data_IF_455990801435
#
_entry.id   IF_455990801435
#
_cell.length_a   1.000
_cell.length_b   1.000
_cell.length_c   1.000
_cell.angle_alpha   90.00
_cell.angle_beta   90.00
_cell.angle_gamma   90.00
#
_symmetry.space_group_name_H-M   'P 1'
#
loop_
_entity.id
_entity.type
_entity.pdbx_description
1 polymer ?
#
# COMPACT_ATOMS: atom_id res chain seq x y z
N UNK A 1 -0.38 -22.23 -4.17
CA UNK A 1 1.53 -22.19 -3.83
C UNK A 1 1.54 -23.51 -4.02
N UNK A 2 1.13 -24.75 -3.47
CA UNK A 2 1.42 -25.80 -3.93
C UNK A 2 1.12 -26.33 -5.58
N UNK A 3 -0.33 -26.61 -5.39
CA UNK A 3 -0.78 -26.99 -6.96
C UNK A 3 0.40 -26.35 -8.02
N UNK A 4 0.51 -24.62 -7.78
CA UNK A 4 1.51 -24.64 -9.23
C UNK A 4 2.81 -24.88 -8.34
N UNK A 5 3.52 -25.08 -8.32
CA UNK A 5 4.87 -26.14 -7.98
C UNK A 5 4.42 -27.47 -9.10
N UNK A 6 3.22 -27.81 -8.32
CA UNK A 6 3.58 -29.06 -9.06
C UNK A 6 2.92 -29.13 -10.23
N UNK A 7 2.21 -28.13 -11.16
CA UNK A 7 1.57 -27.31 -12.53
C UNK A 7 3.08 -27.39 -12.92
N UNK A 8 3.92 -26.82 -12.17
CA UNK A 8 5.44 -26.35 -13.08
C UNK A 8 6.42 -27.63 -13.11
N UNK A 9 5.96 -28.86 -12.26
CA UNK A 9 6.85 -29.86 -12.53
C UNK A 9 6.27 -31.17 -13.47
N UNK A 10 5.12 -31.02 -13.69
CA UNK A 10 4.39 -31.98 -14.62
C UNK A 10 4.39 -31.07 -16.09
N UNK A 11 5.16 -30.11 -16.04
CA UNK A 11 5.03 -29.08 -17.41
C UNK A 11 6.90 -29.80 -17.79
N UNK A 12 7.42 -30.09 -16.80
CA UNK A 12 8.88 -30.13 -16.89
C UNK A 12 8.85 -32.01 -17.55
N UNK A 13 8.52 -32.82 -16.87
CA UNK A 13 8.51 -34.48 -17.38
C UNK A 13 8.14 -34.32 -18.36
N UNK A 14 6.65 -33.59 -18.69
CA UNK A 14 6.02 -33.62 -20.48
C UNK A 14 7.19 -33.39 -21.51
N UNK A 15 7.72 -32.16 -21.42
CA UNK A 15 9.11 -31.99 -22.30
C UNK A 15 9.81 -32.75 -22.49
N UNK A 16 10.34 -33.07 -21.48
CA UNK A 16 11.47 -34.03 -21.38
C UNK A 16 11.02 -35.54 -22.16
N UNK A 17 9.83 -36.55 -21.58
CA UNK A 17 9.19 -36.98 -22.41
C UNK A 17 9.04 -36.72 -23.95
N UNK A 18 8.87 -35.74 -24.20
CA UNK A 18 9.10 -35.30 -25.60
C UNK A 18 9.91 -35.02 -26.47
N UNK A 19 10.81 -35.08 -26.13
CA UNK A 19 12.60 -34.56 -26.42
C UNK A 19 12.75 -36.14 -26.65
N UNK A 20 12.71 -37.27 -25.76
CA UNK A 20 12.98 -38.78 -26.07
C UNK A 20 12.24 -39.12 -26.98
N UNK A 21 10.93 -38.48 -27.28
CA UNK A 21 9.72 -39.26 -28.51
C UNK A 21 10.36 -38.95 -29.70
N UNK A 22 10.70 -37.68 -30.13
CA UNK A 22 11.29 -36.81 -31.24
C UNK A 22 12.81 -37.90 -31.68
N UNK A 23 13.88 -38.02 -30.45
CA UNK A 23 15.31 -38.41 -31.13
C UNK A 23 14.91 -40.28 -31.43
N UNK A 24 14.04 -40.19 -30.68
CA UNK A 24 13.38 -41.96 -30.58
C UNK A 24 13.23 -42.20 -32.10
N UNK A 25 12.09 -41.33 -32.72
CA UNK A 25 11.62 -40.65 -33.84
C UNK A 25 12.49 -40.79 -35.08
N UNK A 26 14.21 -40.52 -34.70
CA UNK A 26 15.40 -39.82 -35.68
C UNK A 26 14.71 -38.63 -35.86
N UNK A 27 13.97 -37.98 -36.03
CA UNK A 27 14.03 -36.63 -36.33
C UNK A 27 14.42 -35.54 -35.88
N UNK A 28 15.07 -35.56 -34.69
CA UNK A 28 16.14 -34.70 -34.01
C UNK A 28 17.43 -35.77 -33.18
N UNK A 29 18.51 -35.25 -32.90
CA UNK A 29 19.63 -35.62 -32.37
C UNK A 29 20.09 -34.55 -31.68
N UNK A 30 19.93 -35.45 -30.37
CA UNK A 30 21.07 -34.38 -29.36
C UNK A 30 22.42 -34.53 -29.01
N UNK A 31 23.35 -33.72 -29.35
CA UNK A 31 24.45 -34.07 -29.34
C UNK A 31 25.34 -32.85 -28.10
N UNK A 32 25.53 -33.52 -27.19
CA UNK A 32 26.23 -32.90 -26.20
C UNK A 32 27.53 -32.54 -26.45
N UNK A 33 28.04 -31.50 -26.66
CA UNK A 33 29.76 -31.02 -26.80
C UNK A 33 30.34 -30.85 -25.55
N UNK A 34 31.75 -30.83 -25.93
CA UNK A 34 32.86 -30.55 -24.50
C UNK A 34 32.91 -29.93 -24.01
N UNK A 35 32.55 -28.86 -24.48
CA UNK A 35 31.55 -27.38 -23.39
C UNK A 35 30.71 -27.44 -21.97
N UNK A 36 29.86 -28.50 -22.68
CA UNK A 36 28.63 -28.98 -21.64
C UNK A 36 27.48 -28.62 -22.62
N UNK A 37 27.50 -27.76 -23.77
CA UNK A 37 26.29 -27.39 -24.03
C UNK A 37 25.58 -28.71 -25.28
N UNK A 38 24.17 -28.68 -25.36
CA UNK A 38 23.48 -29.36 -25.91
C UNK A 38 23.10 -28.69 -27.08
N UNK A 39 23.51 -29.49 -28.46
CA UNK A 39 23.27 -28.79 -29.95
C UNK A 39 22.67 -30.00 -30.25
N UNK A 40 21.18 -29.19 -30.80
CA UNK A 40 19.59 -29.88 -31.38
C UNK A 40 20.32 -30.16 -33.10
N UNK A 41 20.19 -31.14 -33.62
CA UNK A 41 20.12 -31.41 -35.08
C UNK A 41 18.73 -32.08 -35.39
N UNK A 42 18.51 -31.34 -36.22
CA UNK A 42 17.48 -31.82 -37.05
C UNK A 42 17.41 -32.46 -38.25
N UNK A 43 17.49 -34.09 -38.44
CA UNK A 43 17.82 -34.76 -39.90
C UNK A 43 16.47 -34.63 -40.39
N UNK A 44 16.17 -33.85 -41.52
CA UNK A 44 15.58 -33.79 -43.12
C UNK A 44 16.49 -34.16 -43.62
N UNK A 45 15.68 -35.36 -44.55
CA UNK A 45 16.96 -35.73 -46.13
C UNK A 45 16.65 -34.53 -47.27
N UNK A 46 16.96 -34.29 -48.31
CA UNK A 46 17.09 -34.05 -49.24
C UNK A 46 16.75 -34.21 -50.38
N UNK A 47 16.39 -33.40 -51.39
CA UNK A 47 15.28 -34.13 -52.97
C UNK A 47 14.89 -32.66 -53.65
N UNK A 48 15.47 -32.47 -54.81
CA UNK A 48 15.03 -30.99 -55.16
C UNK A 48 15.12 -30.99 -57.01
N UNK A 49 15.25 -30.38 -57.55
CA UNK A 49 15.13 -29.90 -59.27
C UNK A 49 14.07 -29.03 -58.92
N UNK A 50 13.71 -28.37 -60.70
CA UNK A 50 14.86 -27.60 -61.24
C UNK A 50 14.61 -26.79 -62.64
N UNK A 51 15.66 -26.18 -63.47
CA UNK A 51 15.20 -25.06 -64.44
C UNK A 51 15.16 -24.04 -63.85
N UNK A 52 15.20 -22.82 -64.90
CA UNK A 52 16.49 -22.50 -65.88
C UNK A 52 15.53 -21.34 -66.50
N UNK A 53 15.97 -20.25 -67.72
CA UNK A 53 17.74 -19.85 -67.43
C UNK A 53 17.86 -18.74 -68.42
N UNK A 54 19.34 -18.55 -68.72
CA UNK A 54 19.06 -17.17 -69.48
C UNK A 54 19.12 -15.68 -68.92
N UNK A 55 19.58 -15.05 -69.55
CA UNK A 55 21.12 -14.98 -70.17
C UNK A 55 21.54 -13.54 -70.79
N UNK A 56 22.45 -13.17 -71.07
CA UNK A 56 23.17 -11.92 -71.85
C UNK A 56 22.92 -10.81 -71.11
N UNK A 57 23.87 -9.74 -71.26
CA UNK A 57 25.20 -9.67 -71.90
C UNK A 57 25.72 -8.08 -72.06
N UNK A 58 26.32 -7.84 -71.45
CA UNK A 58 27.77 -6.62 -71.61
C UNK A 58 26.98 -5.29 -71.31
N UNK A 59 27.45 -3.92 -71.90
CA UNK A 59 29.34 -3.89 -71.50
C UNK A 59 29.56 -2.09 -72.16
N UNK A 60 30.22 -0.92 -72.01
CA UNK A 60 31.21 -0.64 -72.60
C UNK A 60 30.07 0.98 -72.70
N UNK A 61 30.79 2.03 -72.31
CA UNK A 61 31.82 3.34 -72.91
C UNK A 61 30.99 4.32 -73.26
N UNK A 62 31.51 5.73 -73.06
CA UNK A 62 31.51 6.61 -73.71
C UNK A 62 30.38 7.45 -73.88
N UNK A 63 30.01 8.78 -74.47
CA UNK A 63 31.14 9.82 -74.49
C UNK A 63 30.77 11.33 -74.21
N UNK A 64 31.59 12.06 -74.21
CA UNK A 64 31.87 13.79 -74.07
C UNK A 64 30.68 14.41 -74.51
N UNK A 65 29.94 15.59 -74.37
CA UNK A 65 30.34 16.75 -73.71
C UNK A 65 29.56 18.16 -74.03
N UNK A 66 29.34 19.42 -74.12
CA UNK A 66 30.46 20.08 -73.18
C UNK A 66 30.17 21.49 -73.94
N UNK A 67 29.97 22.72 -72.62
CA UNK A 67 30.04 24.06 -73.08
C UNK A 67 30.36 25.04 -71.83
N UNK A 68 31.04 26.00 -71.86
CA UNK A 68 31.12 26.60 -71.08
C UNK A 68 31.69 28.53 -71.25
N UNK A 69 30.87 29.93 -71.71
CA UNK A 69 31.53 30.53 -70.20
C UNK A 69 30.91 31.65 -69.14
N UNK A 70 31.33 31.80 -68.46
CA UNK A 70 31.39 33.35 -67.72
C UNK A 70 30.68 33.13 -66.20
N UNK A 71 31.47 33.56 -65.51
CA UNK A 71 32.15 35.04 -64.90
C UNK A 71 30.78 35.71 -64.07
N UNK A 72 30.64 36.07 -62.68
CA UNK A 72 31.92 36.15 -61.43
C UNK A 72 31.40 35.84 -60.32
N UNK A 73 32.46 35.69 -59.35
CA UNK A 73 31.89 36.29 -57.99
C UNK A 73 31.62 35.34 -56.86
N UNK A 74 32.49 35.39 -55.82
CA UNK A 74 32.78 35.05 -54.56
C UNK A 74 31.77 34.91 -53.63
N UNK A 75 31.17 33.69 -52.87
CA UNK A 75 30.55 33.88 -51.29
C UNK A 75 29.94 32.93 -50.77
N UNK A 76 30.97 32.52 -49.86
CA UNK A 76 30.31 31.55 -48.31
C UNK A 76 29.36 30.46 -48.17
N UNK A 77 29.44 29.30 -47.46
CA UNK A 77 28.48 28.40 -47.28
C UNK A 77 27.66 28.70 -46.66
N UNK A 78 26.36 28.25 -47.33
CA UNK A 78 25.32 27.96 -46.18
C UNK A 78 24.29 27.09 -47.01
N UNK A 79 23.61 26.13 -46.41
CA UNK A 79 22.98 24.60 -47.24
C UNK A 79 21.96 24.72 -46.21
N UNK A 80 21.11 25.03 -47.27
CA UNK A 80 19.25 24.94 -46.66
C UNK A 80 18.20 23.77 -47.90
N UNK A 81 17.49 22.97 -47.04
CA UNK A 81 16.59 22.62 -47.16
C UNK A 81 15.83 21.95 -46.49
N UNK A 82 14.33 22.00 -46.54
CA UNK A 82 13.16 22.67 -46.13
C UNK A 82 12.48 21.76 -45.13
N UNK A 83 11.68 22.66 -44.24
CA UNK A 83 11.46 21.94 -43.55
C UNK A 83 9.40 20.85 -43.62
N UNK A 84 9.35 20.06 -43.11
CA UNK A 84 7.76 19.25 -42.83
C UNK A 84 7.36 19.80 -41.59
N UNK A 85 6.37 19.80 -41.97
CA UNK A 85 5.26 20.63 -40.71
C UNK A 85 4.99 19.94 -39.86
N UNK A 86 4.70 19.53 -38.52
CA UNK A 86 3.22 18.88 -37.82
C UNK A 86 2.30 19.32 -36.99
N UNK A 87 0.89 19.44 -37.18
CA UNK A 87 0.00 19.95 -36.22
C UNK A 87 -0.14 19.93 -35.07
N UNK A 88 -0.22 21.17 -34.45
CA UNK A 88 -0.66 21.52 -32.88
C UNK A 88 -1.08 21.00 -32.21
N UNK A 89 -0.69 20.57 -31.23
CA UNK A 89 -1.47 19.93 -29.82
C UNK A 89 -2.75 20.59 -29.58
N UNK A 90 -3.43 19.75 -28.87
CA UNK A 90 -4.95 20.62 -27.87
C UNK A 90 -4.67 21.34 -27.10
N UNK A 91 -5.31 22.43 -26.13
CA UNK A 91 -5.15 22.85 -25.01
C UNK A 91 -5.29 22.47 -23.64
N UNK A 92 -4.49 22.91 -22.67
CA UNK A 92 -5.05 21.89 -21.71
C UNK A 92 -6.73 22.23 -20.83
N UNK A 93 -6.94 22.04 -19.88
CA UNK A 93 -8.14 21.83 -19.35
C UNK A 93 -8.22 23.14 -18.49
N UNK A 94 -8.99 23.72 -18.16
CA UNK A 94 -9.09 24.69 -17.50
C UNK A 94 -9.18 24.57 -16.01
N UNK A 95 -8.44 25.87 -14.87
CA UNK A 95 -8.79 25.22 -13.74
C UNK A 95 -9.94 25.12 -12.87
N UNK A 96 -10.17 25.26 -12.08
CA UNK A 96 -11.82 24.97 -11.14
C UNK A 96 -11.53 26.30 -10.73
N UNK A 97 -12.80 26.55 -10.40
CA UNK A 97 -13.16 28.11 -9.45
C UNK A 97 -13.43 27.65 -8.23
N UNK A 98 -13.16 29.29 -7.46
CA UNK A 98 -13.06 29.10 -5.74
C UNK A 98 -14.33 29.35 -5.09
N UNK A 99 -14.53 28.83 -4.42
CA UNK A 99 -16.02 28.93 -3.63
C UNK A 99 -16.46 30.27 -3.24
N UNK A 100 -17.58 30.55 -3.20
CA UNK A 100 -18.12 31.85 -2.69
C UNK A 100 -18.01 31.96 -0.96
N UNK A 101 -17.81 33.68 -0.75
CA UNK A 101 -18.43 33.74 0.65
C UNK A 101 -19.56 33.99 1.28
N UNK A 102 -19.40 33.70 2.40
CA UNK A 102 -20.64 33.91 3.70
C UNK A 102 -20.85 34.87 3.93
N UNK A 103 -21.88 35.38 4.00
CA UNK A 103 -22.46 37.10 4.58
C UNK A 103 -22.06 36.94 5.67
N UNK A 104 -22.06 38.01 6.77
CA UNK A 104 -22.05 38.67 8.07
C UNK A 104 -22.50 39.90 8.25
N UNK A 105 -23.40 39.26 9.38
CA UNK A 105 -24.40 40.34 10.41
C UNK A 105 -24.75 39.42 11.42
N UNK A 106 -24.37 40.11 12.85
CA UNK A 106 -24.30 41.53 13.22
C UNK A 106 -26.18 42.19 13.81
N UNK A 107 -26.29 42.67 14.67
CA UNK A 107 -27.35 43.10 15.36
C UNK A 107 -28.07 41.68 15.82
N UNK A 108 -28.75 41.25 16.91
CA UNK A 108 -29.27 42.71 18.04
C UNK A 108 -29.69 41.43 19.20
N UNK A 109 -29.83 42.26 20.55
CA UNK A 109 -30.57 41.69 21.73
C UNK A 109 -31.17 42.73 22.68
N UNK A 110 -32.28 42.16 22.27
CA UNK A 110 -33.49 43.19 23.54
C UNK A 110 -32.89 42.51 25.09
N UNK A 111 -33.61 42.99 26.28
CA UNK A 111 -33.28 43.10 27.38
C UNK A 111 -34.54 42.08 28.30
N UNK A 112 -34.67 41.24 29.13
CA UNK A 112 -35.31 40.77 30.35
C UNK A 112 -36.38 41.64 31.04
N UNK A 113 -37.70 41.82 31.19
CA UNK A 113 -39.06 42.17 32.32
C UNK A 113 -39.23 40.96 33.51
N UNK A 114 -39.37 41.35 34.22
CA UNK A 114 -39.32 40.93 35.76
C UNK A 114 -40.24 39.47 36.16
N UNK A 115 -39.34 38.90 37.18
CA UNK A 115 -40.12 37.35 37.96
C UNK A 115 -41.06 38.40 38.89
N UNK A 116 -42.27 37.60 39.01
CA UNK A 116 -43.51 37.27 39.93
C UNK A 116 -44.38 36.13 40.20
N UNK A 117 -44.92 36.24 41.43
CA UNK A 117 -45.03 34.97 42.47
C UNK A 117 -45.91 33.89 42.02
N UNK A 118 -46.17 32.70 42.64
CA UNK A 118 -46.21 31.35 42.17
C UNK A 118 -48.18 31.16 42.83
N UNK A 119 -48.39 29.35 42.15
CA UNK A 119 -49.12 28.96 42.28
C UNK A 119 -50.17 28.93 43.60
N UNK A 120 -51.32 28.99 42.93
CA UNK A 120 -52.24 27.22 42.60
C UNK A 120 -53.05 27.14 42.08
N UNK A 121 -53.62 26.31 42.08
CA UNK A 121 -54.77 25.34 41.67
C UNK A 121 -54.60 24.26 40.10
N UNK A 122 -55.18 23.24 40.03
CA UNK A 122 -55.08 22.35 39.10
C UNK A 122 -56.56 21.93 39.13
N UNK A 123 -56.61 21.62 37.22
CA UNK A 123 -57.61 20.55 36.56
C UNK A 123 -57.39 20.55 34.91
N UNK A 124 -57.41 19.69 34.36
CA UNK A 124 -56.52 19.75 32.77
C UNK A 124 -58.23 20.05 31.70
N UNK A 125 -57.99 20.02 30.73
CA UNK A 125 -58.43 19.83 29.02
C UNK A 125 -59.85 20.74 28.68
N UNK A 126 -60.04 21.34 27.55
CA UNK A 126 -59.11 21.46 26.27
C UNK A 126 -58.77 22.45 25.28
N UNK A 127 -57.75 22.06 24.93
CA UNK A 127 -57.76 23.56 24.09
C UNK A 127 -56.70 22.28 22.58
N UNK A 128 -57.16 22.54 21.45
CA UNK A 128 -56.36 22.19 20.31
C UNK A 128 -55.52 22.77 19.67
N UNK A 129 -53.98 22.22 19.52
CA UNK A 129 -53.16 22.39 18.68
C UNK A 129 -52.21 21.95 17.78
N UNK A 130 -51.96 22.38 16.63
CA UNK A 130 -51.51 21.64 15.05
C UNK A 130 -50.08 21.41 15.23
N UNK A 131 -48.94 20.71 14.96
CA UNK A 131 -48.40 20.59 13.97
C UNK A 131 -46.99 20.70 14.68
N UNK A 132 -46.32 20.37 16.03
CA UNK A 132 -45.20 20.14 16.31
C UNK A 132 -44.93 18.59 17.06
N UNK A 133 -44.65 17.77 15.96
CA UNK A 133 -43.57 16.23 16.19
C UNK A 133 -42.85 16.42 17.46
N UNK A 134 -43.08 16.49 18.18
CA UNK A 134 -42.41 16.66 19.60
C UNK A 134 -42.01 14.70 19.92
N UNK A 135 -40.55 14.51 19.82
CA UNK A 135 -40.10 13.26 20.04
C UNK A 135 -40.67 12.39 21.37
N UNK A 136 -41.67 11.27 20.99
CA UNK A 136 -42.42 10.61 22.10
C UNK A 136 -41.14 9.81 22.90
N UNK A 137 -40.98 9.64 23.93
CA UNK A 137 -40.36 8.88 24.74
C UNK A 137 -41.23 7.64 24.77
N UNK A 138 -40.79 6.21 23.47
CA UNK A 138 -42.14 5.40 23.55
C UNK A 138 -41.66 4.30 24.57
N UNK A 139 -42.86 3.38 25.54
CA UNK A 139 -42.59 2.69 26.51
C UNK A 139 -42.00 1.15 26.36
N UNK A 140 -41.15 0.81 26.75
CA UNK A 140 -41.14 -0.07 26.62
C UNK A 140 -41.57 -1.40 26.45
N UNK A 141 -42.28 -2.41 25.49
CA UNK A 141 -42.76 -3.23 25.14
C UNK A 141 -42.40 -4.17 26.09
N UNK A 142 -43.74 -4.91 26.40
CA UNK A 142 -43.88 -6.09 27.42
C UNK A 142 -43.96 -7.77 26.60
N UNK A 143 -43.23 -8.45 26.17
CA UNK A 143 -42.63 -10.08 25.86
C UNK A 143 -43.29 -10.84 26.73
N UNK A 144 -43.78 -11.61 26.20
CA UNK A 144 -44.22 -12.99 26.41
C UNK A 144 -43.11 -14.09 26.97
N UNK A 145 -42.24 -14.08 26.31
CA UNK A 145 -41.02 -15.21 26.22
C UNK A 145 -39.49 -14.01 26.00
N UNK A 146 -38.37 -14.50 26.47
CA UNK A 146 -37.13 -13.72 26.56
C UNK A 146 -36.79 -14.16 25.24
N UNK A 147 -36.66 -13.00 24.72
CA UNK A 147 -35.90 -13.06 22.96
C UNK A 147 -34.46 -12.94 23.50
N UNK A 148 -33.59 -13.26 21.77
CA UNK A 148 -32.29 -12.69 22.03
C UNK A 148 -32.14 -11.10 21.68
N UNK A 149 -31.16 -10.88 22.14
CA UNK A 149 -30.59 -9.02 22.24
C UNK A 149 -30.64 -8.83 20.73
N UNK A 150 -30.84 -8.25 19.90
CA UNK A 150 -30.18 -7.26 18.81
C UNK A 150 -29.37 -6.33 19.22
N UNK A 151 -28.05 -6.67 18.57
CA UNK A 151 -26.80 -5.82 18.90
C UNK A 151 -27.23 -4.85 18.03
N UNK A 152 -27.55 -3.63 17.95
CA UNK A 152 -28.01 -2.67 17.14
C UNK A 152 -27.54 -1.77 17.79
N UNK A 153 -26.75 -0.92 17.08
CA UNK A 153 -26.26 0.75 17.57
C UNK A 153 -27.12 1.89 17.66
N UNK A 154 -28.07 1.76 18.34
CA UNK A 154 -29.31 3.64 18.54
C UNK A 154 -28.61 4.25 18.28
N UNK A 155 -29.49 5.34 17.83
CA UNK A 155 -29.44 6.45 17.47
C UNK A 155 -29.54 7.07 18.83
N UNK A 156 -29.17 8.48 19.27
CA UNK A 156 -29.54 9.16 20.87
C UNK A 156 -30.33 9.68 19.93
N UNK A 157 -31.35 10.49 20.56
CA UNK A 157 -32.78 10.92 20.32
C UNK A 157 -32.31 12.26 19.96
N UNK A 158 -31.43 12.94 20.46
CA UNK A 158 -30.61 14.44 19.66
C UNK A 158 -30.46 14.31 18.15
N UNK A 159 -30.09 12.78 17.66
CA UNK A 159 -29.24 12.85 16.32
C UNK A 159 -30.47 12.03 15.91
N UNK A 160 -32.16 12.16 16.04
CA UNK A 160 -32.89 11.71 15.64
C UNK A 160 -33.80 12.67 14.51
N UNK A 161 -33.47 13.98 15.29
CA UNK A 161 -34.30 14.64 14.39
C UNK A 161 -33.69 15.43 12.84
N UNK A 162 -34.73 14.99 11.68
CA UNK A 162 -33.96 15.48 10.36
C UNK A 162 -33.56 13.98 9.68
N UNK A 163 -33.68 13.11 10.24
CA UNK A 163 -33.34 11.97 9.35
C UNK A 163 -34.53 11.05 9.22
N UNK A 164 -34.70 9.97 8.62
CA UNK A 164 -35.71 9.12 8.35
C UNK A 164 -36.20 8.33 9.67
N UNK A 165 -35.63 8.33 10.33
CA UNK A 165 -36.23 7.49 11.89
C UNK A 165 -36.66 8.90 12.73
N UNK A 166 -37.00 9.72 12.21
CA UNK A 166 -38.24 10.95 12.38
C UNK A 166 -39.87 10.68 11.78
N UNK A 167 -39.57 10.14 11.03
CA UNK A 167 -40.92 9.58 9.55
C UNK A 167 -41.39 8.44 9.54
N UNK A 168 -40.42 7.90 10.11
CA UNK A 168 -41.08 6.24 10.91
C UNK A 168 -41.88 6.05 11.58
N UNK A 169 -43.23 5.33 11.75
CA UNK A 169 -43.71 4.95 12.41
C UNK A 169 -43.73 3.60 12.75
N UNK A 170 -43.18 2.66 14.02
CA UNK A 170 -42.95 1.45 14.28
C UNK A 170 -44.24 0.76 14.95
N UNK A 171 -45.52 1.84 15.37
CA UNK A 171 -46.36 1.58 16.20
C UNK A 171 -47.54 0.74 15.20
N UNK A 172 -47.74 1.37 14.27
CA UNK A 172 -48.38 1.07 12.88
C UNK A 172 -47.85 -0.50 12.83
N UNK A 173 -46.68 -0.86 12.49
CA UNK A 173 -46.10 -2.25 12.00
C UNK A 173 -46.04 -3.20 13.29
N UNK A 174 -46.20 -2.69 14.49
CA UNK A 174 -46.40 -3.62 15.60
C UNK A 174 -48.00 -4.07 15.71
N UNK A 175 -48.66 -3.13 14.96
CA UNK A 175 -50.36 -4.03 14.63
C UNK A 175 -50.59 -4.52 13.56
N UNK A 176 -49.51 -4.34 12.65
CA UNK A 176 -49.74 -5.27 10.97
C UNK A 176 -49.37 -6.72 11.35
N UNK A 177 -48.27 -6.80 12.65
CA UNK A 177 -47.42 -7.78 13.27
C UNK A 177 -48.09 -9.13 13.87
N UNK A 178 -47.87 -10.75 13.59
CA UNK A 178 -48.10 -11.57 14.44
C UNK A 178 -47.15 -11.68 15.55
N UNK A 179 -46.75 -10.75 16.65
CA UNK A 179 -45.71 -11.32 17.17
C UNK A 179 -46.01 -12.10 18.35
N UNK A 180 -47.15 -13.20 18.26
CA UNK A 180 -46.70 -14.44 19.32
C UNK A 180 -46.23 -15.43 18.38
N UNK A 181 -46.59 -15.34 17.36
CA UNK A 181 -45.38 -16.37 16.39
C UNK A 181 -44.55 -15.91 16.01
N UNK A 182 -44.10 -14.70 16.36
CA UNK A 182 -42.51 -14.64 16.27
C UNK A 182 -41.44 -15.00 17.71
N UNK A 183 -43.07 -14.27 18.46
CA UNK A 183 -41.87 -14.85 20.39
C UNK A 183 -41.86 -16.10 20.33
N UNK A 184 -43.15 -17.00 20.04
CA UNK A 184 -42.69 -18.41 19.38
C UNK A 184 -41.43 -19.09 18.88
N UNK A 185 -40.89 -18.08 17.91
CA UNK A 185 -39.97 -19.22 16.41
C UNK A 185 -38.64 -18.54 17.60
N UNK A 186 -39.19 -17.11 17.90
CA UNK A 186 -37.28 -16.56 18.52
C UNK A 186 -36.82 -16.35 19.97
N UNK A 187 -38.30 -17.12 21.02
CA UNK A 187 -38.07 -17.62 22.15
C UNK A 187 -36.36 -18.01 22.63
N UNK A 188 -35.71 -17.92 23.20
CA UNK A 188 -34.00 -18.59 24.13
C UNK A 188 -34.61 -19.41 24.64
N UNK A 189 -33.61 -20.47 24.88
CA UNK A 189 -33.79 -21.51 25.71
C UNK A 189 -33.85 -21.55 27.46
N UNK A 190 -33.94 -20.38 27.42
CA UNK A 190 -33.56 -19.56 29.13
C UNK A 190 -34.70 -19.26 29.77
N UNK A 191 -36.06 -20.02 29.36
CA UNK A 191 -37.19 -19.23 30.16
C UNK A 191 -37.05 -19.74 31.74
N UNK A 192 -36.81 -18.53 32.43
CA UNK A 192 -36.79 -18.70 34.01
C UNK A 192 -38.15 -18.58 34.16
N UNK A 193 -38.67 -19.24 35.15
CA UNK A 193 -39.90 -18.59 35.73
C UNK A 193 -40.08 -17.68 37.15
N UNK A 194 -41.04 -16.85 36.94
CA UNK A 194 -41.02 -15.93 37.96
C UNK A 194 -42.05 -16.12 39.12
N UNK A 195 -41.22 -16.96 40.38
CA UNK A 195 -41.66 -16.67 41.67
C UNK A 195 -40.78 -16.70 42.63
N UNK A 196 -41.32 -16.66 43.83
CA UNK A 196 -40.32 -16.09 44.77
C UNK A 196 -39.86 -16.94 45.94
N UNK A 197 -38.92 -16.48 46.97
CA UNK A 197 -38.01 -17.06 48.07
C UNK A 197 -38.53 -18.81 48.30
N UNK A 198 -37.05 -19.58 48.56
CA UNK A 198 -36.91 -20.09 49.79
C UNK A 198 -35.48 -21.07 49.22
N UNK A 199 -34.93 -21.41 50.91
CA UNK A 199 -33.39 -22.04 50.51
C UNK A 199 -33.47 -23.35 50.23
N UNK A 200 -32.41 -24.30 50.22
CA UNK A 200 -31.30 -24.70 50.80
C UNK A 200 -29.90 -24.59 50.31
N UNK A 201 -28.89 -24.47 50.58
CA UNK A 201 -27.38 -24.78 50.40
C UNK A 201 -27.01 -26.41 50.52
N UNK A 202 -26.13 -26.62 48.90
CA UNK A 202 -24.76 -27.04 49.05
C UNK A 202 -23.40 -26.57 49.17
N UNK A 203 -22.58 -27.01 49.14
CA UNK A 203 -21.20 -26.43 49.54
C UNK A 203 -20.07 -27.07 49.48
N UNK A 204 -19.56 -26.49 48.66
CA UNK A 204 -17.79 -26.89 48.40
C UNK A 204 -17.07 -25.60 48.53
N UNK A 205 -16.14 -25.62 49.18
CA UNK A 205 -15.40 -24.22 49.03
C UNK A 205 -14.08 -24.47 49.13
N UNK A 206 -13.52 -23.53 48.62
CA UNK A 206 -11.94 -22.98 48.97
C UNK A 206 -12.26 -21.33 49.11
N UNK A 207 -11.60 -21.09 49.87
CA UNK A 207 -11.58 -19.44 50.73
C UNK A 207 -10.02 -19.54 51.66
N UNK A 208 -8.62 -18.55 50.81
CA UNK A 208 -9.36 -17.00 50.07
C UNK A 208 -8.06 -16.73 49.75
N UNK A 209 -8.04 -15.67 49.07
CA UNK A 209 -7.41 -14.60 49.20
C UNK A 209 -7.81 -12.89 48.40
N UNK A 210 -8.46 -12.38 50.31
CA UNK A 210 -8.89 -10.85 49.54
C UNK A 210 -7.47 -10.04 49.19
N UNK A 211 -7.76 -10.39 47.77
CA UNK A 211 -7.28 -8.69 46.64
C UNK A 211 -8.76 -8.01 46.47
N UNK A 212 -8.84 -6.98 46.83
CA UNK A 212 -9.73 -5.81 46.76
C UNK A 212 -9.68 -5.97 45.27
N UNK A 213 -10.41 -6.42 44.28
CA UNK A 213 -10.77 -6.31 43.08
C UNK A 213 -11.69 -5.14 42.68
N UNK A 214 -10.73 -4.06 42.97
CA UNK A 214 -11.77 -2.59 42.82
C UNK A 214 -12.41 -1.84 41.51
N UNK A 215 -11.98 -2.49 40.17
CA UNK A 215 -12.17 -2.72 39.11
C UNK A 215 -13.03 -4.31 39.04
N UNK A 216 -14.44 -3.84 38.16
CA UNK A 216 -15.37 -5.16 37.84
C UNK A 216 -14.10 -6.50 37.29
N UNK A 217 -14.80 -7.45 37.34
CA UNK A 217 -13.61 -8.55 36.51
C UNK A 217 -13.95 -8.27 35.48
N UNK A 218 -15.27 -7.75 34.41
CA UNK A 218 -15.01 -7.72 33.41
C UNK A 218 -14.15 -6.55 32.85
N UNK A 219 -14.77 -5.08 33.69
CA UNK A 219 -13.89 -4.23 33.53
C UNK A 219 -12.20 -4.59 33.81
N UNK A 220 -11.25 -5.04 34.69
CA UNK A 220 -10.32 -5.62 34.11
C UNK A 220 -9.96 -7.14 33.57
N UNK A 221 -11.12 -7.61 33.15
CA UNK A 221 -10.54 -8.30 31.64
C UNK A 221 -10.39 -7.57 30.35
N UNK A 222 -11.45 -6.68 30.27
CA UNK A 222 -11.16 -5.53 29.68
C UNK A 222 -9.81 -5.14 29.06
N UNK A 223 -9.40 -4.44 30.11
CA UNK A 223 -8.17 -3.80 30.70
C UNK A 223 -7.08 -5.08 30.12
N UNK A 224 -6.75 -5.97 30.77
CA UNK A 224 -5.69 -7.22 30.34
C UNK A 224 -5.96 -7.66 28.75
N UNK A 225 -7.15 -7.51 28.17
CA UNK A 225 -7.05 -8.05 26.97
C UNK A 225 -6.19 -6.80 26.18
N UNK A 226 -7.05 -5.41 26.24
CA UNK A 226 -6.55 -4.40 25.75
C UNK A 226 -4.73 -4.40 26.12
N UNK A 227 -4.25 -4.36 26.98
CA UNK A 227 -2.81 -4.23 27.48
C UNK A 227 -2.64 -5.87 26.57
N UNK A 228 -2.50 -6.80 26.58
CA UNK A 228 -2.57 -8.06 25.98
C UNK A 228 -2.34 -8.15 23.86
N UNK A 229 -3.39 -6.93 23.73
CA UNK A 229 -3.43 -6.57 22.16
C UNK A 229 -2.06 -5.46 22.42
N UNK A 230 -2.26 -4.57 22.82
CA UNK A 230 -1.24 -3.24 22.67
C UNK A 230 -0.06 -3.79 22.76
N UNK A 231 0.69 -4.68 24.09
CA UNK A 231 2.53 -5.31 23.77
C UNK A 231 2.26 -6.12 22.90
N UNK A 232 1.92 -6.76 21.86
CA UNK A 232 1.20 -7.67 20.79
C UNK A 232 1.93 -6.77 19.27
N UNK A 233 1.20 -5.40 19.29
CA UNK A 233 1.06 -4.79 18.54
C UNK A 233 2.62 -3.98 19.04
N UNK A 234 3.05 -3.41 20.24
CA UNK A 234 4.27 -2.49 20.35
C UNK A 234 5.55 -3.36 20.03
N UNK A 235 5.39 -4.60 19.89
CA UNK A 235 6.93 -5.81 19.28
C UNK A 235 6.76 -5.52 18.05
N UNK A 236 5.56 -5.58 16.99
CA UNK A 236 5.05 -5.59 15.66
C UNK A 236 5.57 -4.06 14.94
N UNK A 237 5.25 -2.99 15.50
CA UNK A 237 5.27 -1.72 15.11
C UNK A 237 6.74 -1.51 15.67
N UNK A 238 7.46 -1.92 16.69
CA UNK A 238 8.56 -1.62 16.93
C UNK A 238 9.79 -2.27 15.78
N UNK A 239 9.61 -3.48 15.29
CA UNK A 239 10.03 -4.51 14.00
C UNK A 239 9.88 -3.39 12.89
N UNK A 240 8.70 -2.68 12.73
CA UNK A 240 8.07 -1.91 11.78
C UNK A 240 8.65 -0.79 11.43
N UNK A 241 8.70 0.10 12.82
CA UNK A 241 9.73 1.18 12.72
C UNK A 241 11.34 1.02 12.68
N UNK A 242 11.80 -0.08 13.08
CA UNK A 242 13.41 -0.37 13.12
C UNK A 242 13.89 -0.91 11.27
N UNK A 243 12.85 -1.14 10.68
CA UNK A 243 12.90 -1.72 9.26
C UNK A 243 13.05 -0.31 8.53
N UNK A 244 12.00 0.74 8.33
CA UNK A 244 11.98 1.92 7.76
C UNK A 244 13.57 3.02 8.53
N UNK A 245 13.84 2.68 9.66
CA UNK A 245 14.74 3.16 10.16
C UNK A 245 16.22 2.97 9.25
N UNK A 246 16.55 1.63 9.43
CA UNK A 246 17.85 1.01 8.89
C UNK A 246 17.87 1.10 7.45
N UNK A 247 16.36 0.97 7.13
CA UNK A 247 16.28 1.07 5.27
C UNK A 247 16.45 2.15 5.05
N UNK A 248 16.31 3.74 5.20
CA UNK A 248 16.12 5.00 5.00
C UNK A 248 17.21 5.39 5.09
N UNK A 249 18.26 5.07 6.44
CA UNK A 249 19.70 5.62 6.90
C UNK A 249 20.51 4.67 5.68
N UNK A 250 20.56 3.61 6.14
CA UNK A 250 21.16 2.95 4.61
C UNK A 250 21.43 2.91 3.49
N UNK A 251 20.22 3.03 2.77
CA UNK A 251 19.86 3.74 1.45
C UNK A 251 20.25 5.30 1.28
N UNK A 252 20.89 6.24 2.35
CA UNK A 252 20.52 7.49 2.53
C UNK A 252 22.26 8.02 1.97
N UNK A 253 22.85 6.65 3.10
CA UNK A 253 24.84 6.78 3.48
C UNK A 253 25.34 6.46 2.57
N UNK A 254 25.16 5.05 1.76
CA UNK A 254 25.37 3.88 0.90
C UNK A 254 26.01 4.97 -0.02
N UNK A 255 27.74 5.12 -0.28
CA UNK A 255 28.90 5.85 -1.07
C UNK A 255 28.90 4.64 -2.60
N UNK A 256 28.43 3.41 -2.62
CA UNK A 256 28.36 2.69 -3.60
C UNK A 256 27.47 2.49 -4.45
N UNK A 257 25.67 2.77 -3.88
CA UNK A 257 24.54 3.13 -4.46
C UNK A 257 24.73 4.82 -5.14
N UNK A 258 25.48 5.68 -4.57
CA UNK A 258 25.69 7.05 -4.92
C UNK A 258 26.56 6.51 -6.58
N UNK A 259 27.67 6.13 -6.32
CA UNK A 259 28.78 5.86 -7.46
C UNK A 259 27.54 5.05 -8.30
N UNK A 260 27.23 4.05 -7.85
CA UNK A 260 26.30 3.18 -9.49
C UNK A 260 25.00 3.66 -10.19
N UNK A 261 24.65 5.04 -9.20
CA UNK A 261 23.46 5.79 -9.70
C UNK A 261 24.34 7.08 -10.46
N UNK A 262 25.71 7.33 -10.43
CA UNK A 262 26.46 8.51 -10.81
C UNK A 262 26.74 7.90 -12.15
N UNK A 263 27.39 6.52 -12.65
CA UNK A 263 27.85 5.69 -13.48
C UNK A 263 25.94 5.65 -14.45
N UNK A 264 24.84 5.25 -14.06
CA UNK A 264 23.28 5.32 -14.74
C UNK A 264 23.67 6.95 -15.29
N UNK A 265 23.41 7.66 -14.29
CA UNK A 265 23.57 8.92 -14.87
C UNK A 265 24.78 9.58 -15.86
N UNK A 266 25.99 9.32 -16.33
CA UNK A 266 27.05 9.39 -16.96
C UNK A 266 26.62 8.58 -18.20
N UNK A 267 25.78 7.75 -18.24
CA UNK A 267 25.78 6.80 -19.61
C UNK A 267 24.23 7.40 -20.02
N UNK A 268 23.03 7.96 -19.32
CA UNK A 268 21.69 8.00 -19.35
C UNK A 268 22.33 9.53 -20.07
N UNK A 269 22.94 10.50 -19.94
CA UNK A 269 23.45 11.90 -20.28
C UNK A 269 24.57 11.44 -21.55
N UNK A 270 24.96 10.30 -21.78
CA UNK A 270 25.83 10.29 -23.10
C UNK A 270 24.57 9.60 -24.13
N UNK A 271 24.18 8.94 -23.80
CA UNK A 271 22.80 8.63 -24.60
C UNK A 271 21.73 9.45 -25.23
N UNK A 272 21.26 10.85 -24.33
CA UNK A 272 20.98 11.66 -24.95
C UNK A 272 21.26 12.99 -25.23
N UNK A 273 22.23 12.97 -25.13
CA UNK A 273 22.99 14.75 -24.72
C UNK A 273 22.45 15.44 -26.64
N UNK A 274 22.57 14.74 -27.48
CA UNK A 274 22.54 15.43 -28.75
C UNK A 274 20.69 15.50 -28.56
N UNK A 275 19.94 15.26 -28.34
CA UNK A 275 18.42 15.22 -28.74
C UNK A 275 17.22 15.87 -27.90
N UNK A 276 17.77 15.72 -26.26
CA UNK A 276 17.30 15.95 -24.91
C UNK A 276 18.44 16.63 -23.90
N UNK A 277 19.61 17.45 -24.44
CA UNK A 277 20.60 18.07 -23.52
C UNK A 277 20.89 17.00 -22.46
N UNK A 278 21.40 17.73 -21.60
CA UNK A 278 22.50 16.81 -20.63
C UNK A 278 21.36 17.38 -19.27
N UNK A 279 21.53 16.22 -18.23
CA UNK A 279 21.35 16.26 -16.71
C UNK A 279 21.69 16.27 -15.63
N UNK A 280 21.26 16.83 -14.41
CA UNK A 280 21.87 16.66 -13.19
C UNK A 280 21.55 15.62 -12.49
N UNK A 281 21.01 14.78 -12.84
CA UNK A 281 19.69 14.08 -12.14
C UNK A 281 18.46 13.49 -12.43
N UNK A 282 17.96 12.71 -12.24
CA UNK A 282 16.67 11.60 -12.69
C UNK A 282 15.84 11.41 -11.56
N UNK A 283 14.48 11.03 -11.84
CA UNK A 283 13.25 10.37 -11.12
C UNK A 283 13.78 9.00 -10.51
N UNK A 284 13.82 8.61 -9.29
CA UNK A 284 14.10 7.27 -8.75
C UNK A 284 13.47 6.12 -9.92
N UNK A 285 12.59 6.60 -10.56
CA UNK A 285 11.68 5.48 -11.49
C UNK A 285 11.95 5.02 -12.70
N UNK A 286 13.17 5.80 -12.77
CA UNK A 286 13.99 6.04 -14.10
C UNK A 286 14.97 4.57 -14.23
N UNK A 287 14.87 3.96 -13.25
CA UNK A 287 15.72 2.99 -12.39
C UNK A 287 14.95 1.72 -13.08
N UNK A 288 13.76 1.52 -13.30
CA UNK A 288 13.21 0.04 -13.98
C UNK A 288 13.08 -0.01 -15.51
N UNK A 289 13.18 1.42 -16.34
CA UNK A 289 13.87 1.66 -17.46
C UNK A 289 15.11 0.76 -18.30
N UNK A 290 16.15 0.52 -17.15
CA UNK A 290 17.21 -0.10 -17.42
C UNK A 290 17.00 -1.50 -17.96
N UNK A 291 16.09 -2.09 -17.82
CA UNK A 291 15.56 -3.56 -18.42
C UNK A 291 14.83 -3.12 -19.82
N UNK A 292 14.01 -2.16 -20.42
CA UNK A 292 13.56 -1.81 -21.40
C UNK A 292 14.35 -1.31 -22.16
N UNK A 293 14.87 -0.45 -22.08
CA UNK A 293 16.20 -0.47 -22.92
C UNK A 293 17.44 -1.40 -23.23
N UNK A 294 17.19 -1.41 -24.28
CA UNK A 294 18.23 -2.78 -25.40
C UNK A 294 19.21 -2.44 -26.29
N UNK A 295 20.38 -3.82 -26.24
CA UNK A 295 21.19 -3.42 -27.46
C UNK A 295 20.37 -3.41 -28.80
N UNK A 296 21.23 -3.02 -30.15
CA UNK A 296 20.84 -2.67 -31.48
C UNK A 296 20.12 -4.90 -31.33
N UNK A 297 21.24 -5.06 -31.28
CA UNK A 297 20.63 -6.71 -31.72
C UNK A 297 20.02 -7.67 -30.31
N UNK A 298 19.31 -6.97 -29.62
CA UNK A 298 18.46 -7.28 -28.42
C UNK A 298 18.82 -8.30 -27.44
N UNK A 299 20.24 -8.78 -27.72
CA UNK A 299 20.86 -9.72 -26.54
C UNK A 299 20.96 -9.38 -25.40
N UNK A 300 21.18 -7.86 -25.23
CA UNK A 300 21.39 -7.56 -23.65
C UNK A 300 20.33 -6.04 -23.09
N UNK A 301 20.38 -5.86 -22.09
CA UNK A 301 19.45 -4.80 -21.88
C UNK A 301 20.60 -3.49 -21.18
N UNK A 302 20.41 -2.88 -21.10
CA UNK A 302 21.09 -1.13 -20.23
C UNK A 302 21.81 -1.52 -19.17
N UNK A 303 20.88 -2.63 -18.07
CA UNK A 303 21.00 -2.91 -17.18
C UNK A 303 21.98 -4.39 -16.89
N UNK A 304 22.48 -5.11 -18.16
CA UNK A 304 23.73 -5.97 -18.25
C UNK A 304 24.73 -5.04 -18.61
N UNK A 305 24.50 -4.02 -19.67
CA UNK A 305 25.89 -3.51 -19.69
C UNK A 305 26.36 -2.74 -18.85
N UNK A 306 25.39 -1.87 -17.46
CA UNK A 306 25.93 -1.62 -16.48
C UNK A 306 26.38 -2.44 -15.49
N UNK A 307 25.74 -3.69 -15.13
CA UNK A 307 26.80 -4.76 -14.57
C UNK A 307 28.11 -5.41 -15.28
N UNK A 308 27.86 -5.42 -16.36
CA UNK A 308 29.53 -5.54 -17.22
C UNK A 308 30.24 -4.38 -16.91
N UNK A 309 30.17 -3.33 -16.97
CA UNK A 309 31.28 -2.14 -16.46
C UNK A 309 31.43 -2.12 -14.97
N UNK A 310 30.49 -2.94 -14.28
CA UNK A 310 30.74 -2.73 -12.89
C UNK A 310 31.80 -3.15 -12.75
N UNK A 311 31.44 -4.72 -13.01
CA UNK A 311 32.34 -6.01 -12.70
C UNK A 311 33.92 -5.96 -13.68
N UNK A 312 34.11 -4.75 -14.59
CA UNK A 312 35.62 -4.72 -15.42
C UNK A 312 36.36 -3.41 -14.79
N UNK A 313 35.36 -2.79 -14.04
CA UNK A 313 35.91 -0.94 -14.27
C UNK A 313 36.08 -0.99 -12.54
N UNK A 314 34.72 -1.22 -11.96
CA UNK A 314 34.53 -0.96 -10.83
C UNK A 314 33.79 -1.92 -9.81
N UNK A 315 34.87 -2.96 -9.37
CA UNK A 315 34.63 -4.58 -8.83
C UNK A 315 34.14 -4.51 -7.35
N UNK A 316 34.45 -3.32 -6.61
CA UNK A 316 33.88 -2.57 -5.35
C UNK A 316 32.73 -2.10 -5.07
N UNK A 317 31.98 -1.87 -6.60
CA UNK A 317 30.62 -1.83 -6.68
C UNK A 317 29.81 -2.90 -6.61
N UNK A 318 30.32 -3.75 -7.54
CA UNK A 318 29.47 -5.03 -7.34
C UNK A 318 28.87 -5.59 -6.42
N UNK A 319 28.76 -5.62 -5.32
CA UNK A 319 28.52 -5.87 -4.13
C UNK A 319 27.12 -4.48 -3.44
N UNK A 320 27.40 -3.61 -4.50
CA UNK A 320 26.50 -2.39 -3.98
C UNK A 320 25.19 -2.72 -2.78
N UNK A 321 24.66 -3.86 -3.21
CA UNK A 321 23.18 -4.26 -2.33
C UNK A 321 23.75 -4.68 -1.02
N UNK A 322 24.71 -5.22 -0.80
CA UNK A 322 25.03 -5.81 0.70
C UNK A 322 25.06 -4.34 1.45
N UNK A 323 25.03 -2.77 1.21
CA UNK A 323 24.96 -1.64 1.88
C UNK A 323 23.72 -1.46 2.10
N UNK A 324 22.48 -2.02 1.49
CA UNK A 324 21.11 -1.82 1.55
C UNK A 324 20.18 -2.52 2.38
N UNK A 325 20.22 -2.24 3.66
CA UNK A 325 19.40 -3.47 4.44
C UNK A 325 17.76 -2.77 4.47
N UNK A 326 17.22 -3.99 5.00
CA UNK A 326 16.04 -4.57 5.45
C UNK A 326 14.95 -3.70 4.01
N UNK A 327 15.19 -3.32 3.12
CA UNK A 327 14.60 -2.45 2.04
C UNK A 327 13.33 -3.16 1.43
N UNK A 328 13.50 -4.78 1.62
CA UNK A 328 12.26 -5.61 1.27
C UNK A 328 11.15 -5.72 2.45
N UNK A 329 11.68 -5.32 3.87
CA UNK A 329 11.00 -5.22 4.82
C UNK A 329 9.87 -3.99 5.08
N UNK A 330 10.91 -3.09 5.00
CA UNK A 330 10.62 -1.47 4.67
C UNK A 330 9.63 -0.97 3.35
N UNK A 331 9.48 -1.96 2.77
CA UNK A 331 8.71 -1.62 1.13
C UNK A 331 7.15 -2.40 1.64
N UNK A 332 7.12 -3.10 2.92
CA UNK A 332 6.03 -3.88 3.53
C UNK A 332 5.02 -3.14 4.27
N UNK A 333 6.09 -2.07 4.90
CA UNK A 333 5.12 -0.75 6.37
C UNK A 333 4.51 0.41 5.77
N UNK A 334 3.36 0.05 6.48
CA UNK A 334 2.23 1.33 5.72
C UNK A 334 3.00 2.41 7.00
N UNK A 335 3.79 3.20 6.82
CA UNK A 335 4.31 4.11 7.76
C UNK A 335 2.80 5.06 8.99
N UNK A 336 2.18 5.49 7.81
CA UNK A 336 1.16 6.31 7.98
C UNK A 336 0.05 5.45 9.48
N UNK A 337 -0.06 3.83 9.47
CA UNK A 337 -0.74 3.38 10.23
C UNK A 337 0.38 3.13 11.41
N UNK A 338 1.00 2.79 11.31
CA UNK A 338 2.11 2.17 12.48
C UNK A 338 2.64 4.08 13.22
N UNK A 339 2.36 5.09 12.69
CA UNK A 339 2.06 6.46 13.52
C UNK A 339 0.79 6.94 14.64
N UNK A 340 -0.09 6.09 13.43
CA UNK A 340 -1.41 6.22 14.20
C UNK A 340 -2.01 5.50 14.99
N UNK A 341 -0.83 4.36 15.04
CA UNK A 341 -1.05 3.49 15.91
C UNK A 341 -0.73 3.53 17.50
N UNK A 342 0.63 4.00 17.15
CA UNK A 342 1.59 4.32 18.48
C UNK A 342 1.12 5.68 18.84
N UNK A 343 0.53 6.75 18.78
CA UNK A 343 -0.45 7.95 18.99
C UNK A 343 -2.02 7.50 19.64
N UNK A 344 -2.41 6.40 19.03
CA UNK A 344 -3.50 5.79 20.10
C UNK A 344 -3.17 4.67 21.05
N UNK A 345 -1.87 4.10 21.25
CA UNK A 345 -1.12 3.16 21.99
C UNK A 345 -0.96 4.80 23.38
N UNK A 346 -0.18 5.50 23.02
CA UNK A 346 0.19 6.98 23.61
C UNK A 346 -1.36 7.41 24.39
N UNK A 347 -2.59 7.65 23.48
CA UNK A 347 -3.73 7.99 23.95
C UNK A 347 -4.09 6.90 25.19
N UNK A 348 -3.99 5.80 24.54
CA UNK A 348 -4.70 4.58 25.83
C UNK A 348 -3.47 4.76 27.33
N UNK A 349 -2.26 5.09 26.85
CA UNK A 349 -1.26 4.90 28.04
C UNK A 349 -2.15 6.07 28.99
N UNK A 350 -2.26 7.63 28.30
CA UNK A 350 -3.03 8.50 29.49
C UNK A 350 -4.08 7.90 29.95
N UNK A 351 -4.60 7.48 29.53
CA UNK A 351 -6.21 7.35 30.03
C UNK A 351 -5.93 6.23 31.27
N UNK A 352 -4.82 5.28 31.34
CA UNK A 352 -4.56 4.35 32.12
C UNK A 352 -3.89 4.90 33.14
N UNK A 353 -3.33 5.99 33.15
CA UNK A 353 -2.39 6.93 33.88
C UNK A 353 -3.30 7.40 34.81
N UNK A 354 -4.28 8.24 34.04
CA UNK A 354 -5.88 9.18 34.80
C UNK A 354 -6.36 8.18 35.65
N UNK A 355 -6.79 6.57 35.08
CA UNK A 355 -7.65 6.10 36.05
C UNK A 355 -6.77 5.08 37.04
N UNK A 356 -5.42 5.32 36.87
CA UNK A 356 -4.41 4.06 38.30
C UNK A 356 -4.48 6.09 39.81
N UNK A 357 -4.69 7.16 38.55
CA UNK A 357 -4.48 8.39 40.03
C UNK A 357 -5.90 8.80 40.51
N UNK A 358 -7.08 8.11 39.95
CA UNK A 358 -8.04 7.71 40.82
C UNK A 358 -8.70 6.41 41.71
N UNK A 359 -7.85 5.42 41.41
CA UNK A 359 -8.04 4.16 42.18
C UNK A 359 -6.52 3.39 42.27
N UNK A 360 -5.87 3.14 44.04
CA UNK A 360 -4.79 2.97 43.73
C UNK A 360 -4.79 1.10 43.28
N UNK A 361 -4.02 1.02 42.20
CA UNK A 361 -3.99 -0.17 41.84
C UNK A 361 -2.44 -0.32 41.82
N UNK A 362 -2.32 -1.20 42.63
CA UNK A 362 -0.54 -1.71 42.75
C UNK A 362 -0.46 -2.61 41.13
N UNK A 363 -1.00 -3.18 40.34
CA UNK A 363 -0.96 -3.88 39.07
C UNK A 363 -0.95 -2.91 38.15
N UNK A 364 -2.13 -1.49 37.82
CA UNK A 364 -1.94 -0.67 37.31
C UNK A 364 -0.51 0.29 37.40
N UNK A 365 -0.27 0.21 38.31
CA UNK A 365 1.39 1.23 38.71
C UNK A 365 2.24 0.12 38.46
N UNK A 366 2.47 -0.86 38.19
CA UNK A 366 3.39 -1.74 37.94
C UNK A 366 3.73 -2.17 36.71
N UNK A 367 2.18 -1.92 35.64
CA UNK A 367 1.92 -2.26 34.37
C UNK A 367 2.68 -1.04 33.78
N UNK A 368 2.32 0.13 34.08
CA UNK A 368 2.67 1.68 34.13
C UNK A 368 3.99 1.58 34.18
N UNK A 369 4.80 1.55 35.33
CA UNK A 369 6.31 1.46 35.54
C UNK A 369 7.32 0.75 34.45
N UNK A 370 6.82 -0.37 33.67
CA UNK A 370 7.21 -1.40 32.51
C UNK A 370 7.04 -0.91 30.98
N UNK A 371 5.51 -0.03 31.06
CA UNK A 371 5.07 0.23 29.48
C UNK A 371 5.21 1.54 29.39
N UNK A 372 5.28 2.95 30.54
CA UNK A 372 6.06 3.90 29.77
C UNK A 372 7.12 4.37 29.04
N UNK A 373 8.45 3.39 29.98
CA UNK A 373 9.74 3.32 29.36
C UNK A 373 9.56 2.82 28.21
N UNK A 374 8.42 2.22 27.52
CA UNK A 374 8.40 0.93 26.15
C UNK A 374 7.65 1.39 25.03
N UNK A 375 6.51 2.81 25.61
CA UNK A 375 5.91 3.94 24.88
C UNK A 375 6.72 4.91 24.51
N UNK A 376 7.51 5.25 25.41
CA UNK A 376 8.70 6.50 25.60
C UNK A 376 9.50 6.06 24.39
N UNK A 377 10.09 5.05 24.50
CA UNK A 377 10.92 4.48 23.25
C UNK A 377 10.00 4.56 21.70
N UNK A 378 8.89 3.96 21.75
CA UNK A 378 8.29 3.87 20.67
C UNK A 378 7.93 5.02 20.04
N UNK A 379 7.53 5.69 21.11
CA UNK A 379 7.50 7.28 20.21
C UNK A 379 8.65 8.17 19.60
N UNK A 380 9.72 8.02 20.62
CA UNK A 380 11.39 8.23 19.63
C UNK A 380 11.80 7.63 18.10
N UNK A 381 11.20 6.11 18.60
CA UNK A 381 11.50 5.29 17.57
C UNK A 381 10.22 5.87 15.98
N UNK A 382 9.17 6.31 16.34
CA UNK A 382 8.43 6.61 15.34
C UNK A 382 8.52 7.80 14.98
N UNK A 383 9.17 8.73 15.62
CA UNK A 383 9.49 10.50 15.16
C UNK A 383 11.05 10.32 14.45
N UNK A 384 11.84 9.17 15.27
CA UNK A 384 13.05 8.76 14.24
C UNK A 384 12.44 8.41 12.58
N UNK A 385 11.73 7.66 12.97
CA UNK A 385 11.42 6.48 11.08
C UNK A 385 10.53 7.75 10.61
N UNK A 386 10.02 8.53 11.17
CA UNK A 386 9.44 9.29 10.22
C UNK A 386 10.27 10.81 9.44
N UNK A 387 11.19 11.14 10.62
CA UNK A 387 12.26 11.76 10.04
C UNK A 387 13.21 11.06 9.24
N UNK A 388 13.72 9.73 9.33
CA UNK A 388 14.95 9.74 8.52
C UNK A 388 13.97 9.34 7.07
N UNK A 389 12.79 8.59 7.02
CA UNK A 389 12.19 8.34 5.69
C UNK A 389 11.52 9.47 5.06
N UNK A 390 11.24 10.79 5.51
CA UNK A 390 10.72 11.99 5.01
C UNK A 390 12.57 12.49 4.40
N UNK A 391 13.44 12.21 5.35
CA UNK A 391 14.54 13.11 5.12
C UNK A 391 15.47 11.80 3.86
N UNK A 392 15.09 10.57 3.41
CA UNK A 392 15.71 9.93 2.40
C UNK A 392 14.89 9.98 1.11
N UNK A 393 13.29 10.17 1.27
CA UNK A 393 12.68 10.62 -0.07
C UNK A 393 13.01 11.85 -0.48
N UNK A 394 13.10 13.07 0.45
CA UNK A 394 13.81 14.17 -0.24
C UNK A 394 15.28 13.91 -0.95
N UNK A 395 16.33 13.68 -0.40
CA UNK A 395 17.23 12.83 -0.83
C UNK A 395 17.04 12.56 -2.46
N UNK A 396 17.06 11.79 -2.54
CA UNK A 396 16.05 10.87 -3.74
C UNK A 396 15.29 12.35 -4.85
N UNK A 397 15.13 13.32 -4.35
CA UNK A 397 13.98 14.42 -5.54
C UNK A 397 12.62 13.82 -5.18
N UNK A 398 12.43 13.09 -4.20
CA UNK A 398 10.70 12.65 -4.18
C UNK A 398 9.84 13.14 -3.31
N UNK A 399 8.70 13.48 -2.89
CA UNK A 399 8.09 13.88 -1.93
C UNK A 399 7.34 12.96 -0.67
N UNK A 400 8.06 13.46 0.34
CA UNK A 400 7.09 12.05 1.38
C UNK A 400 5.56 12.45 1.71
N UNK A 401 4.95 13.70 1.17
CA UNK A 401 3.56 13.59 1.40
C UNK A 401 3.01 12.68 -0.13
N UNK A 402 3.68 12.25 -0.57
CA UNK A 402 2.57 11.47 -1.93
C UNK A 402 3.49 10.29 -2.33
N UNK A 403 4.75 9.48 -1.76
CA UNK A 403 5.82 8.39 -2.16
C UNK A 403 5.78 8.24 -1.13
N UNK A 404 4.56 6.88 -0.48
CA UNK A 404 4.99 5.93 1.42
C UNK A 404 5.86 4.91 0.65
N UNK A 405 6.45 4.24 2.16
CA UNK A 405 7.40 3.46 2.27
C UNK A 405 7.18 2.49 1.09
N UNK A 406 5.64 1.45 0.47
CA UNK A 406 5.03 0.90 -0.12
C UNK A 406 5.30 1.44 -1.96
N UNK A 407 5.88 2.35 -2.00
CA UNK A 407 6.01 2.73 -3.41
C UNK A 407 7.81 3.12 -3.12
N UNK A 408 8.30 4.00 -2.14
CA UNK A 408 9.67 4.77 -2.17
C UNK A 408 10.59 2.97 -2.61
N UNK A 409 10.42 2.42 -1.34
CA UNK A 409 11.29 1.08 -1.23
C UNK A 409 11.52 0.07 -2.30
N UNK A 410 10.34 -0.34 -2.92
CA UNK A 410 10.08 -1.32 -3.83
C UNK A 410 11.19 -1.05 -5.26
N UNK A 411 11.27 0.39 -5.95
CA UNK A 411 12.05 0.76 -7.13
C UNK A 411 13.38 -0.05 -6.21
N UNK A 412 14.26 0.07 -5.30
CA UNK A 412 15.32 0.00 -5.02
C UNK A 412 15.52 -2.02 -5.24
N UNK A 413 14.37 -2.36 -4.29
CA UNK A 413 14.32 -3.84 -4.62
C UNK A 413 14.15 -4.63 -5.82
N UNK A 414 13.21 -3.90 -6.73
CA UNK A 414 13.16 -4.04 -8.17
C UNK A 414 14.50 -4.48 -8.76
N UNK A 415 15.15 -3.11 -8.92
CA UNK A 415 16.70 -2.83 -9.34
C UNK A 415 17.41 -3.63 -8.69
N UNK A 416 17.73 -3.85 -7.46
CA UNK A 416 18.85 -4.73 -6.54
C UNK A 416 18.30 -6.30 -7.20
N UNK A 417 17.42 -6.94 -7.22
CA UNK A 417 16.52 -7.90 -7.94
C UNK A 417 16.89 -8.06 -9.44
N UNK A 418 17.13 -7.19 -10.04
CA UNK A 418 17.16 -7.27 -11.65
C UNK A 418 18.47 -7.37 -11.94
N UNK A 419 19.42 -5.94 -11.24
CA UNK A 419 20.87 -6.10 -11.37
C UNK A 419 21.67 -7.69 -10.57
N UNK A 420 21.07 -8.12 -9.56
CA UNK A 420 21.85 -9.73 -9.46
C UNK A 420 21.30 -10.47 -10.27
N UNK A 421 20.42 -10.62 -10.81
CA UNK A 421 20.24 -11.84 -12.22
C UNK A 421 21.00 -11.41 -13.35
N UNK A 422 21.38 -9.93 -13.57
CA UNK A 422 22.24 -9.96 -14.71
C UNK A 422 24.25 -10.57 -14.42
N UNK A 423 23.93 -9.99 -12.66
CA UNK A 423 25.68 -10.64 -12.44
C UNK A 423 25.39 -12.50 -11.99
N UNK A 424 24.52 -13.04 -11.71
CA UNK A 424 24.06 -14.24 -11.88
C UNK A 424 24.77 -14.94 -13.80
N UNK A 425 23.82 -14.09 -14.75
CA UNK A 425 24.53 -14.80 -15.96
C UNK A 425 25.79 -14.46 -16.11
N UNK A 426 26.69 -14.09 -15.78
CA UNK A 426 27.67 -13.62 -15.92
C UNK A 426 28.47 -14.49 -14.82
N UNK A 427 27.92 -15.34 -13.99
CA UNK A 427 28.58 -16.02 -13.18
C UNK A 427 28.15 -17.51 -13.70
N UNK A 428 27.53 -17.70 -14.32
CA UNK A 428 27.17 -18.62 -15.18
C UNK A 428 27.57 -18.79 -16.67
N UNK A 429 27.78 -18.04 -17.16
CA UNK A 429 28.70 -17.90 -18.55
C UNK A 429 30.43 -17.69 -18.37
N UNK A 430 30.39 -18.29 -17.24
CA UNK A 430 32.06 -18.25 -17.36
C UNK A 430 33.04 -19.14 -16.18
N UNK A 431 32.06 -20.75 -16.38
CA UNK A 431 31.94 -21.57 -16.45
C UNK A 431 31.70 -22.71 -17.34
#
# INVERSE_FOLDING_TARGET
MIQEKDAAFQRHTNIEKRLLELEQQGTIRLRKQPDGDIAIEALGGGGGGGGGGGGHAGSALREVGSGIPGLTGSGTVAEISPAAVEPPAPPPPPPPPPPPPLPSAAAECPPPPPLAPPLPGASPSVILSVGLSAIRIKKPIKTKFRLPVFNWTALKPNQINGTVFNEIDDERVLEELDLEKFEELFKTKAQGAVVDLSCTKSKVSNKAMNKVQLLDANRSKNLAITLRKANKSTEEICKQLNAIIAASASVKSSPKLKRMLEIILALGNYMNSSKRGSVYGFKLQSLDLLLDTKSTDRKMTLLHYIALIVKEKYPELANFFNELHFVDKAAAVSLENVLLDVKELGKGMELIRRECSLHDHAVLKNFLQSSDQQLDKLQKDAKTAEEAFNAVVMYFGESPKTTPPSVFFPVFVRFIKAYKVQLYFFLSAVK
#
